data_IF_213662304057
#
_entry.id   IF_213662304057
#
_cell.length_a   1.000
_cell.length_b   1.000
_cell.length_c   1.000
_cell.angle_alpha   90.00
_cell.angle_beta   90.00
_cell.angle_gamma   90.00
#
_symmetry.space_group_name_H-M   'P 1'
#
loop_
_entity.id
_entity.type
_entity.pdbx_description
1 polymer ?
#
# COMPACT_ATOMS: atom_id res chain seq x y z
N UNK A 1 16.93 10.58 -9.44
CA UNK A 1 15.28 9.16 -8.62
C UNK A 1 16.21 8.01 -9.43
N UNK A 2 16.93 7.30 -8.27
CA UNK A 2 18.25 6.30 -8.98
C UNK A 2 17.95 4.84 -8.45
N UNK A 3 17.68 4.57 -10.05
CA UNK A 3 17.06 3.02 -10.48
C UNK A 3 17.42 2.22 -10.00
N UNK A 4 18.32 2.01 -8.85
CA UNK A 4 18.98 0.07 -8.15
C UNK A 4 17.74 -0.04 -7.03
N UNK A 5 17.38 1.03 -6.11
CA UNK A 5 16.90 1.07 -5.08
C UNK A 5 15.42 0.16 -4.88
N UNK A 6 14.62 0.17 -6.08
CA UNK A 6 13.19 0.09 -6.02
C UNK A 6 13.27 -1.55 -6.27
N UNK A 7 14.20 -2.23 -6.44
CA UNK A 7 14.57 -3.86 -6.58
C UNK A 7 14.65 -4.15 -5.10
N UNK A 8 14.65 -3.53 -3.94
CA UNK A 8 15.26 -4.34 -2.54
C UNK A 8 13.61 -4.70 -2.14
N UNK A 9 13.47 -5.94 -1.92
CA UNK A 9 12.32 -6.81 -1.92
C UNK A 9 12.18 -6.60 0.06
N UNK A 10 13.13 -6.19 0.52
CA UNK A 10 12.96 -5.79 1.95
C UNK A 10 12.24 -4.98 2.44
N UNK A 11 12.74 -3.66 1.43
CA UNK A 11 12.06 -2.36 1.62
C UNK A 11 10.21 -2.87 1.35
N UNK A 12 9.95 -3.58 0.25
CA UNK A 12 8.92 -3.68 0.09
C UNK A 12 7.86 -4.28 1.16
N UNK A 13 8.82 -5.19 1.71
CA UNK A 13 8.23 -5.93 2.92
C UNK A 13 7.64 -5.16 4.07
N UNK A 14 8.66 -4.34 4.64
CA UNK A 14 8.32 -3.32 5.17
C UNK A 14 7.23 -2.39 5.26
N UNK A 15 7.16 -2.31 3.49
CA UNK A 15 6.71 -1.05 3.39
C UNK A 15 4.87 -1.41 3.55
N UNK A 16 4.98 -2.86 3.10
CA UNK A 16 3.83 -4.06 3.79
C UNK A 16 3.08 -3.91 5.00
N UNK A 17 4.37 -4.34 5.66
CA UNK A 17 3.86 -4.09 7.40
C UNK A 17 3.62 -2.31 7.60
N UNK A 18 3.91 -1.33 7.39
CA UNK A 18 3.63 -0.42 7.71
C UNK A 18 1.84 0.37 6.85
N UNK A 19 1.95 -0.03 5.78
CA UNK A 19 0.82 0.02 5.27
C UNK A 19 -0.34 -0.45 5.38
N UNK A 20 -0.55 -1.86 6.16
CA UNK A 20 -1.38 -2.32 6.66
C UNK A 20 -1.70 -1.78 7.73
N UNK A 21 -0.75 -1.61 8.81
CA UNK A 21 -0.74 -0.94 10.03
C UNK A 21 -1.40 0.32 10.02
N UNK A 22 -1.70 1.38 8.94
CA UNK A 22 -2.16 2.45 8.42
C UNK A 22 -3.28 2.42 8.03
N UNK A 23 -3.75 1.54 7.01
CA UNK A 23 -5.15 1.40 6.66
C UNK A 23 -6.16 0.41 7.77
N UNK A 24 -5.40 -0.72 8.81
CA UNK A 24 -5.92 -1.26 9.38
C UNK A 24 -6.42 -0.05 10.69
N UNK A 25 -5.57 0.72 11.06
CA UNK A 25 -5.75 1.94 12.36
C UNK A 25 -7.25 2.67 11.88
N UNK A 26 -6.75 3.34 10.39
CA UNK A 26 -7.79 3.54 9.87
C UNK A 26 -9.26 3.84 9.68
N UNK A 27 -9.74 2.45 8.96
CA UNK A 27 -10.45 1.31 9.20
C UNK A 27 -11.17 1.27 10.47
N UNK A 28 -10.19 1.02 11.67
CA UNK A 28 -10.89 1.20 13.05
C UNK A 28 -11.20 1.76 13.73
N UNK A 29 -10.38 3.44 13.34
CA UNK A 29 -10.84 4.51 13.94
C UNK A 29 -12.72 4.51 12.88
N UNK A 30 -12.54 4.28 12.10
CA UNK A 30 -14.03 4.81 11.08
C UNK A 30 -15.02 4.35 11.61
N UNK A 31 -14.61 2.76 11.89
CA UNK A 31 -15.94 1.54 12.26
C UNK A 31 -16.20 1.68 13.74
N UNK A 32 -15.32 2.53 14.58
CA UNK A 32 -15.15 2.09 16.19
C UNK A 32 -16.19 2.89 16.47
N UNK A 33 -17.11 2.75 17.70
CA UNK A 33 -18.20 3.95 18.27
C UNK A 33 -17.42 4.36 19.73
N UNK A 34 -16.99 5.51 19.86
CA UNK A 34 -16.66 6.02 21.35
C UNK A 34 -18.05 5.61 22.52
N UNK A 35 -17.65 5.41 23.55
CA UNK A 35 -18.12 4.72 24.73
C UNK A 35 -19.03 5.75 25.30
N UNK A 36 -19.14 6.94 25.30
CA UNK A 36 -20.00 8.27 25.04
C UNK A 36 -21.21 8.02 24.09
N UNK A 37 -21.10 7.44 23.15
CA UNK A 37 -22.19 7.41 21.78
C UNK A 37 -22.36 6.18 22.07
N UNK A 38 -22.03 5.26 22.87
CA UNK A 38 -23.00 3.34 22.82
C UNK A 38 -24.37 4.15 23.42
N UNK A 39 -25.25 3.37 22.84
CA UNK A 39 -26.57 3.01 23.30
C UNK A 39 -26.72 1.73 24.09
N UNK A 40 -27.56 1.39 24.95
CA UNK A 40 -27.99 0.63 26.01
C UNK A 40 -28.44 -0.80 24.90
N UNK A 41 -28.04 -1.70 25.05
CA UNK A 41 -28.64 -3.25 24.73
C UNK A 41 -28.21 -3.28 23.29
N UNK A 42 -26.79 -2.69 23.07
CA UNK A 42 -26.45 -2.51 21.35
C UNK A 42 -25.20 -3.39 21.62
N UNK A 43 -24.84 -4.65 21.40
CA UNK A 43 -23.07 -4.82 21.34
C UNK A 43 -22.45 -4.38 20.52
N UNK A 44 -21.29 -4.01 21.18
CA UNK A 44 -20.30 -2.92 20.77
C UNK A 44 -18.90 -3.50 20.48
N UNK A 45 -18.09 -4.23 19.95
CA UNK A 45 -16.42 -4.11 19.39
C UNK A 45 -15.78 -2.94 20.33
N UNK A 46 -14.52 -3.56 20.75
CA UNK A 46 -13.78 -2.38 21.13
C UNK A 46 -12.77 -2.32 19.84
N UNK A 47 -12.19 -1.15 20.05
CA UNK A 47 -11.25 -1.08 19.47
C UNK A 47 -9.97 -1.81 18.67
N UNK A 48 -9.82 -2.47 19.48
CA UNK A 48 -8.62 -3.62 19.34
C UNK A 48 -9.28 -4.90 18.89
N UNK A 49 -10.54 -5.33 19.32
CA UNK A 49 -10.92 -5.96 18.16
C UNK A 49 -11.51 -5.87 17.01
N UNK A 50 -11.96 -4.70 16.43
CA UNK A 50 -12.17 -4.34 15.56
C UNK A 50 -10.89 -4.22 14.59
N UNK A 51 -10.03 -3.90 14.85
CA UNK A 51 -8.55 -3.51 14.65
C UNK A 51 -7.87 -5.14 14.44
N UNK A 52 -8.03 -5.83 15.05
CA UNK A 52 -7.50 -7.48 14.69
C UNK A 52 -8.40 -8.22 14.24
N UNK A 53 -9.61 -7.87 13.68
CA UNK A 53 -10.24 -8.66 12.44
C UNK A 53 -9.69 -8.01 11.02
N UNK A 54 -9.67 -6.76 11.11
CA UNK A 54 -9.20 -6.10 9.85
C UNK A 54 -7.86 -5.94 9.38
N UNK A 55 -6.71 -6.41 10.51
CA UNK A 55 -5.18 -6.33 10.45
C UNK A 55 -5.20 -7.63 9.24
N UNK A 56 -5.88 -8.84 9.68
CA UNK A 56 -5.42 -10.17 8.60
C UNK A 56 -5.35 -9.67 7.11
N UNK A 57 -6.90 -9.46 6.94
CA UNK A 57 -7.36 -9.90 5.66
C UNK A 57 -6.99 -8.24 4.47
N UNK A 58 -6.49 -7.16 5.82
CA UNK A 58 -5.52 -5.74 4.80
C UNK A 58 -4.43 -6.75 4.72
N UNK A 59 -3.36 -6.93 5.40
CA UNK A 59 -2.00 -7.37 5.51
C UNK A 59 -2.00 -8.37 4.18
N UNK A 60 -2.94 -9.41 4.05
CA UNK A 60 -2.85 -10.41 2.97
C UNK A 60 -2.98 -9.60 1.35
N UNK A 61 -4.02 -8.42 1.42
CA UNK A 61 -4.55 -7.82 0.51
C UNK A 61 -3.20 -7.06 -0.15
N UNK A 62 -1.76 -6.38 1.03
CA UNK A 62 -1.10 -5.49 1.02
C UNK A 62 0.29 -6.27 0.21
N UNK A 63 0.17 -7.75 0.86
CA UNK A 63 1.45 -9.07 0.52
C UNK A 63 1.03 -9.10 -1.28
N UNK A 64 -0.01 -9.37 -1.74
CA UNK A 64 -0.48 -9.70 -3.22
C UNK A 64 -0.44 -8.08 -4.01
N UNK A 65 -0.59 -7.33 -3.62
CA UNK A 65 -0.55 -6.08 -4.46
C UNK A 65 1.36 -5.49 -3.89
N UNK A 66 1.92 -5.11 -2.94
CA UNK A 66 3.19 -4.83 -2.69
C UNK A 66 4.33 -6.12 -2.99
N UNK A 67 4.34 -7.42 -2.57
CA UNK A 67 5.44 -8.30 -2.78
C UNK A 67 4.89 -8.89 -4.07
N UNK A 68 3.59 -8.93 -4.41
CA UNK A 68 3.59 -10.07 -5.52
C UNK A 68 3.21 -9.13 -7.00
N UNK A 69 2.44 -8.48 -6.88
CA UNK A 69 2.42 -7.54 -8.13
C UNK A 69 3.30 -6.43 -8.36
N UNK A 70 3.60 -5.63 -7.79
CA UNK A 70 4.38 -4.09 -7.87
C UNK A 70 5.71 -4.24 -8.26
N UNK A 71 6.30 -5.45 -7.95
CA UNK A 71 7.96 -5.58 -8.76
C UNK A 71 7.81 -5.76 -9.92
N UNK A 72 6.58 -6.58 -10.91
CA UNK A 72 6.60 -6.54 -12.40
C UNK A 72 6.27 -4.84 -12.60
N UNK A 73 5.12 -4.23 -11.92
CA UNK A 73 4.96 -2.70 -12.53
C UNK A 73 6.57 -1.93 -12.60
N UNK A 74 7.12 -1.55 -11.46
CA UNK A 74 8.33 -1.26 -11.24
C UNK A 74 9.26 -2.21 -12.02
N UNK A 75 9.18 -3.23 -12.86
CA UNK A 75 10.34 -3.63 -13.77
C UNK A 75 9.85 -3.07 -15.03
N UNK A 76 8.68 -3.40 -15.21
CA UNK A 76 7.76 -2.90 -16.75
C UNK A 76 7.86 -1.15 -16.33
N UNK A 77 8.05 -0.50 -15.58
CA UNK A 77 8.29 1.19 -15.83
C UNK A 77 9.42 1.45 -15.99
N UNK A 78 10.94 0.60 -15.12
CA UNK A 78 11.92 0.80 -15.91
C UNK A 78 12.66 0.67 -16.87
N UNK A 79 12.21 -0.57 -17.07
CA UNK A 79 12.90 -0.90 -18.22
C UNK A 79 12.44 -0.85 -19.93
N UNK A 80 10.95 0.10 -19.55
CA UNK A 80 10.32 0.58 -20.78
C UNK A 80 10.33 1.39 -21.00
N UNK A 81 9.88 2.65 -20.18
CA UNK A 81 9.95 4.12 -20.48
C UNK A 81 10.81 4.62 -19.52
N UNK A 82 12.00 4.36 -19.37
CA UNK A 82 13.38 5.21 -18.82
C UNK A 82 13.09 6.79 -18.12
N UNK A 83 12.20 6.83 -17.47
CA UNK A 83 11.73 7.96 -17.24
C UNK A 83 12.14 8.42 -15.62
N UNK A 84 13.01 9.35 -16.05
CA UNK A 84 13.61 9.81 -14.75
C UNK A 84 12.68 11.58 -14.32
N UNK A 85 13.02 11.68 -12.98
CA UNK A 85 12.27 13.29 -12.55
C UNK A 85 10.33 12.87 -12.34
N UNK A 86 10.09 14.04 -12.76
CA UNK A 86 8.75 14.42 -12.36
C UNK A 86 8.29 13.80 -13.37
N UNK A 87 8.35 12.94 -14.32
CA UNK A 87 7.70 12.44 -15.23
C UNK A 87 7.47 10.73 -14.98
N UNK A 88 8.77 10.28 -14.18
CA UNK A 88 8.84 8.89 -14.01
C UNK A 88 8.48 9.24 -12.54
N UNK A 89 7.81 10.15 -11.86
CA UNK A 89 6.70 9.94 -10.53
C UNK A 89 5.51 10.09 -10.66
N UNK A 90 5.19 10.38 -12.09
CA UNK A 90 3.71 10.64 -12.17
C UNK A 90 3.68 8.90 -13.46
N UNK A 91 4.06 8.78 -13.81
CA UNK A 91 4.26 7.20 -14.59
C UNK A 91 3.83 5.80 -13.30
N UNK A 92 4.87 6.75 -12.38
CA UNK A 92 4.67 5.47 -10.71
C UNK A 92 3.36 5.50 -10.49
N UNK A 93 2.77 7.01 -10.26
CA UNK A 93 1.69 7.02 -9.69
C UNK A 93 0.55 6.64 -10.56
N UNK A 94 0.35 6.83 -11.66
CA UNK A 94 -0.68 6.03 -12.86
C UNK A 94 -0.44 4.57 -12.60
N UNK A 95 0.74 3.75 -12.99
CA UNK A 95 0.80 2.69 -12.75
C UNK A 95 0.33 1.68 -11.40
N UNK A 96 0.35 2.85 -10.14
CA UNK A 96 -0.06 2.01 -9.14
C UNK A 96 -1.87 2.52 -9.25
N UNK A 97 -1.80 3.27 -9.52
CA UNK A 97 -3.50 3.74 -9.84
C UNK A 97 -4.28 2.37 -10.36
N UNK A 98 -3.88 2.42 -11.82
CA UNK A 98 -4.02 1.27 -12.81
C UNK A 98 -4.00 -0.19 -11.81
N UNK A 99 -3.09 -0.51 -11.01
CA UNK A 99 -2.47 -1.69 -10.13
C UNK A 99 -3.66 -1.91 -9.29
N UNK A 100 -4.11 -0.73 -8.23
CA UNK A 100 -5.39 -0.97 -7.72
C UNK A 100 -6.73 -1.44 -8.40
N UNK A 101 -7.05 -0.49 -9.69
CA UNK A 101 -8.26 -0.74 -10.70
C UNK A 101 -8.16 -2.68 -10.74
N UNK A 102 -6.98 -3.31 -11.33
CA UNK A 102 -7.25 -4.35 -11.64
C UNK A 102 -6.77 -5.26 -10.51
N UNK A 103 -6.30 -4.65 -9.50
CA UNK A 103 -6.54 -5.76 -8.27
C UNK A 103 -7.83 -6.22 -7.64
N UNK A 104 -8.60 -4.79 -7.80
CA UNK A 104 -10.11 -4.51 -7.35
C UNK A 104 -10.40 -5.38 -8.21
N UNK A 105 -10.72 -5.62 -9.20
CA UNK A 105 -11.67 -6.12 -10.48
C UNK A 105 -11.22 -7.45 -10.17
N UNK A 106 -9.67 -8.05 -9.85
CA UNK A 106 -9.75 -9.48 -9.44
C UNK A 106 -10.41 -10.30 -8.26
N UNK A 107 -10.31 -9.21 -6.98
CA UNK A 107 -10.43 -9.62 -5.87
C UNK A 107 -12.10 -9.77 -5.55
N UNK A 108 -13.02 -8.59 -6.44
CA UNK A 108 -14.23 -8.40 -6.62
C UNK A 108 -15.03 -10.04 -7.72
N UNK A 109 -14.12 -9.82 -8.38
CA UNK A 109 -14.50 -11.71 -9.04
C UNK A 109 -14.06 -12.89 -7.88
N UNK A 110 -13.20 -12.94 -7.25
CA UNK A 110 -12.60 -13.93 -6.49
C UNK A 110 -13.78 -14.14 -5.20
N UNK A 111 -14.26 -13.06 -5.07
CA UNK A 111 -15.57 -13.40 -3.80
C UNK A 111 -16.95 -13.20 -4.45
N UNK A 112 -17.27 -13.55 -6.02
CA UNK A 112 -18.11 -13.29 -6.49
C UNK A 112 -18.92 -12.07 -6.71
N UNK A 113 -18.41 -10.91 -6.06
CA UNK A 113 -19.78 -9.64 -5.88
C UNK A 113 -18.76 -8.75 -6.96
N UNK A 114 -19.43 -9.08 -8.17
CA UNK A 114 -19.34 -8.43 -9.18
C UNK A 114 -19.76 -6.99 -9.43
N UNK A 115 -21.39 -7.10 -8.56
CA UNK A 115 -22.09 -5.64 -7.79
C UNK A 115 -20.82 -4.69 -7.28
N UNK A 116 -20.33 -5.14 -6.49
CA UNK A 116 -18.92 -4.75 -5.62
C UNK A 116 -17.87 -4.15 -6.40
N UNK A 117 -17.81 -4.16 -7.57
CA UNK A 117 -16.54 -3.98 -8.23
C UNK A 117 -15.93 -2.50 -8.03
N UNK A 118 -16.50 -1.07 -7.49
CA UNK A 118 -16.44 -0.07 -7.40
C UNK A 118 -15.72 0.02 -6.42
N UNK A 119 -16.02 -0.74 -5.28
CA UNK A 119 -15.80 -0.51 -3.90
C UNK A 119 -14.61 -1.27 -3.83
N UNK A 120 -14.46 -2.51 -3.94
CA UNK A 120 -12.82 -3.75 -4.05
C UNK A 120 -12.36 -2.79 -5.02
N UNK A 121 -12.14 -1.71 -5.96
CA UNK A 121 -11.26 -1.30 -6.73
C UNK A 121 -10.77 0.14 -5.93
N UNK A 122 -11.62 0.55 -4.68
CA UNK A 122 -11.77 1.73 -4.49
C UNK A 122 -10.59 1.70 -3.24
N UNK A 123 -10.93 0.82 -3.03
CA UNK A 123 -10.77 0.24 -1.80
C UNK A 123 -8.93 -0.46 -1.98
N UNK A 124 -8.73 -1.19 -3.35
CA UNK A 124 -7.67 -1.42 -3.75
C UNK A 124 -6.70 -0.34 -4.47
N UNK A 125 -7.52 0.52 -4.84
CA UNK A 125 -6.51 2.02 -5.24
C UNK A 125 -5.52 2.57 -4.00
N UNK A 126 -6.89 3.00 -3.21
CA UNK A 126 -6.26 3.24 -1.83
C UNK A 126 -5.12 3.20 -1.28
N UNK A 127 -5.45 1.60 -1.10
CA UNK A 127 -4.48 0.24 -0.44
C UNK A 127 -3.16 0.58 -1.48
N UNK A 128 -2.78 0.73 -3.02
CA UNK A 128 -1.95 0.95 -3.80
C UNK A 128 -1.54 2.07 -3.71
N UNK A 129 -2.05 2.98 -3.64
CA UNK A 129 -1.60 4.31 -3.47
C UNK A 129 -0.59 4.71 -2.05
N UNK A 130 -1.53 3.98 -1.33
CA UNK A 130 -0.72 3.89 0.46
C UNK A 130 0.70 3.35 0.29
N UNK A 131 0.54 2.10 -0.11
CA UNK A 131 1.75 1.51 -0.11
C UNK A 131 2.96 1.92 -1.15
N UNK A 132 2.79 2.71 -2.22
CA UNK A 132 3.48 3.49 -2.74
C UNK A 132 4.33 4.97 -2.28
N UNK A 133 3.23 5.37 -1.37
CA UNK A 133 4.03 6.66 -0.54
C UNK A 133 5.02 5.93 0.26
N UNK A 134 4.42 4.95 1.00
CA UNK A 134 5.17 4.26 1.78
C UNK A 134 6.50 3.72 1.37
N UNK A 135 6.44 3.02 0.43
CA UNK A 135 8.13 2.60 -0.47
C UNK A 135 8.55 4.39 -0.33
N UNK A 136 7.80 4.23 -0.77
CA UNK A 136 8.95 5.82 -1.95
C UNK A 136 9.61 6.63 -0.42
N UNK A 137 8.93 6.69 0.58
CA UNK A 137 9.45 6.99 1.84
C UNK A 137 10.38 6.18 2.60
N UNK A 138 10.09 4.84 2.44
CA UNK A 138 11.26 3.83 3.10
C UNK A 138 12.34 4.07 1.94
N UNK A 139 12.44 3.78 0.97
CA UNK A 139 13.48 4.36 -0.06
C UNK A 139 14.35 5.21 0.02
N UNK A 140 13.62 6.76 0.59
CA UNK A 140 14.26 8.11 0.72
C UNK A 140 15.37 8.25 2.00
N UNK A 141 14.38 7.39 2.69
CA UNK A 141 15.03 7.43 4.23
C UNK A 141 16.49 6.29 4.16
N UNK A 142 16.21 5.19 3.42
CA UNK A 142 17.43 4.53 3.05
C UNK A 142 18.49 4.88 2.46
N UNK A 143 18.65 5.58 1.50
CA UNK A 143 19.49 6.52 0.36
C UNK A 143 20.10 7.61 1.30
N UNK A 144 19.34 8.45 2.23
CA UNK A 144 20.07 9.53 3.21
C UNK A 144 20.92 8.92 4.20
N UNK A 145 20.50 7.59 4.42
CA UNK A 145 21.32 7.17 5.46
C UNK A 145 22.61 6.32 4.89
N UNK A 146 22.29 5.66 3.45
CA UNK A 146 23.46 5.54 3.20
C UNK A 146 24.40 6.71 2.70
N UNK A 147 24.38 7.70 1.94
CA UNK A 147 24.53 9.06 1.72
C UNK A 147 25.68 9.22 2.68
N UNK A 148 25.15 8.92 4.12
CA UNK A 148 25.77 10.08 5.07
C UNK A 148 26.84 8.80 5.69
N UNK A 149 26.71 7.69 5.70
CA UNK A 149 27.74 6.65 5.82
C UNK A 149 28.69 6.26 4.64
N UNK A 150 28.55 6.81 3.76
CA UNK A 150 29.70 6.68 2.49
C UNK A 150 30.07 8.02 1.67
N UNK A 151 30.26 8.54 1.90
CA UNK A 151 30.50 9.83 1.33
C UNK A 151 31.00 9.81 -0.08
N UNK A 152 31.45 8.70 -0.41
CA UNK A 152 32.87 8.39 -1.28
C UNK A 152 31.92 7.92 -2.57
N UNK A 153 30.94 7.31 -2.51
CA UNK A 153 30.04 6.76 -3.48
C UNK A 153 29.05 7.59 -4.45
N UNK A 154 29.43 9.20 -4.20
CA UNK A 154 28.64 10.23 -4.68
C UNK A 154 29.14 11.11 -5.79
N UNK A 155 30.20 10.41 -6.55
CA UNK A 155 31.27 11.52 -7.16
C UNK A 155 30.62 10.31 -8.43
#
# INVERSE_FOLDING_TARGET
MYAKDYRYIGMKIIAVFVSTLILSLYGSWRAYTPESDRVSDVGYYSFGGIFAIQVVPIFFAFIILGIMLSPFIDTMIFNKFHSEGVKGLITFVIAYLLLGVVSGIMISIFFRRVDSILFFSTLSITGAMIFLVVQLVLQDMFHKRRAMDDPKQNV
#
